data_IF_106972608350
#
_entry.id   IF_106972608350
#
_cell.length_a   1.000
_cell.length_b   1.000
_cell.length_c   1.000
_cell.angle_alpha   90.00
_cell.angle_beta   90.00
_cell.angle_gamma   90.00
#
_symmetry.space_group_name_H-M   'P 1'
#
loop_
_entity.id
_entity.type
_entity.pdbx_description
1 polymer ?
#
# COMPACT_ATOMS: atom_id res chain seq x y z
N UNK A 1 2.34 -8.80 -8.95
CA UNK A 1 0.62 -8.39 -9.01
C UNK A 1 0.87 -7.21 -7.74
N UNK A 2 0.59 -5.89 -8.55
CA UNK A 2 0.11 -4.75 -7.70
C UNK A 2 -1.27 -4.04 -7.53
N UNK A 3 -1.80 -3.51 -6.65
CA UNK A 3 -2.93 -2.99 -6.62
C UNK A 3 -3.06 -1.43 -6.90
N UNK A 4 -1.84 -0.94 -7.49
CA UNK A 4 -1.47 0.50 -7.72
C UNK A 4 -2.85 0.90 -8.68
N UNK A 5 -3.30 0.36 -9.45
CA UNK A 5 -4.77 0.72 -10.13
C UNK A 5 -5.95 0.78 -9.48
N UNK A 6 -6.11 -0.11 -8.88
CA UNK A 6 -7.47 -0.19 -7.80
C UNK A 6 -7.48 1.37 -6.53
N UNK A 7 -6.41 0.89 -6.21
CA UNK A 7 -5.91 2.52 -4.99
C UNK A 7 -6.16 4.06 -5.71
N UNK A 8 -5.81 3.40 -6.93
CA UNK A 8 -5.79 4.89 -7.75
C UNK A 8 -7.74 5.37 -8.37
N UNK A 9 -8.28 4.49 -8.68
CA UNK A 9 -9.55 4.07 -8.82
C UNK A 9 -10.46 4.89 -7.44
N UNK A 10 -10.16 3.65 -6.32
CA UNK A 10 -10.55 4.13 -4.94
C UNK A 10 -10.16 5.49 -4.75
N UNK A 11 -9.46 5.96 -4.97
CA UNK A 11 -9.26 7.92 -4.88
C UNK A 11 -9.51 8.86 -5.57
N UNK A 12 -10.08 8.02 -6.63
CA UNK A 12 -10.53 9.13 -7.83
C UNK A 12 -9.23 9.65 -8.73
N UNK A 13 -7.80 8.98 -8.35
CA UNK A 13 -6.85 10.20 -9.29
C UNK A 13 -6.40 9.45 -10.52
N UNK A 14 -6.24 10.04 -11.23
CA UNK A 14 -5.83 9.21 -12.65
C UNK A 14 -4.49 9.00 -12.13
N UNK A 15 -3.98 8.20 -13.36
CA UNK A 15 -2.51 7.62 -13.15
C UNK A 15 -1.78 8.95 -13.93
N UNK A 16 -2.25 10.21 -14.42
CA UNK A 16 -1.69 10.94 -14.86
C UNK A 16 -1.39 12.43 -13.92
N UNK A 17 -2.48 12.13 -13.12
CA UNK A 17 -1.80 12.94 -11.56
C UNK A 17 -0.98 12.44 -11.06
N UNK A 18 -0.68 10.51 -11.14
CA UNK A 18 0.05 10.61 -10.20
C UNK A 18 1.44 10.88 -10.91
N UNK A 19 1.46 10.70 -12.08
CA UNK A 19 2.96 10.95 -12.38
C UNK A 19 3.02 12.39 -12.83
N UNK A 20 2.36 13.43 -12.78
CA UNK A 20 2.87 14.88 -12.48
C UNK A 20 3.18 14.89 -11.21
N UNK A 21 2.58 14.16 -9.97
CA UNK A 21 2.78 14.40 -8.66
C UNK A 21 4.46 13.86 -8.53
N UNK A 22 4.62 12.75 -9.35
CA UNK A 22 6.24 11.86 -9.19
C UNK A 22 7.03 12.51 -10.28
N UNK A 23 6.89 13.55 -10.91
CA UNK A 23 7.78 14.34 -11.96
C UNK A 23 8.27 12.96 -13.17
N UNK A 24 7.25 12.15 -13.15
CA UNK A 24 7.69 11.16 -14.29
C UNK A 24 6.66 11.00 -15.14
N UNK A 25 7.23 10.90 -16.87
CA UNK A 25 5.86 10.54 -17.48
C UNK A 25 5.26 9.21 -17.38
N UNK A 26 3.37 9.62 -18.29
CA UNK A 26 2.99 8.38 -18.01
C UNK A 26 3.15 7.21 -18.25
N UNK A 27 4.40 6.76 -19.31
CA UNK A 27 4.33 5.75 -20.14
C UNK A 27 5.20 5.46 -18.79
N UNK A 28 6.13 5.85 -18.41
CA UNK A 28 7.37 5.29 -17.13
C UNK A 28 6.44 4.84 -16.30
N UNK A 29 5.47 6.05 -15.86
CA UNK A 29 4.43 5.18 -14.60
C UNK A 29 3.76 3.91 -15.44
N UNK A 30 3.44 3.74 -16.40
CA UNK A 30 2.63 2.87 -17.17
C UNK A 30 3.38 1.67 -16.67
N UNK A 31 4.59 1.87 -17.05
CA UNK A 31 5.71 0.66 -17.27
C UNK A 31 5.93 -0.36 -15.68
N UNK A 32 5.93 0.73 -15.16
CA UNK A 32 6.60 0.62 -13.42
C UNK A 32 5.05 -0.03 -13.39
N UNK A 33 3.77 0.47 -12.82
CA UNK A 33 2.52 0.21 -12.56
C UNK A 33 2.08 -1.92 -13.48
N UNK A 34 2.89 -2.25 -14.75
CA UNK A 34 2.34 -3.29 -15.20
C UNK A 34 3.97 -4.13 -15.10
N UNK A 35 4.92 -3.63 -14.82
CA UNK A 35 6.05 -4.45 -14.91
C UNK A 35 6.79 -4.31 -13.05
N UNK A 36 8.35 -4.76 -13.23
CA UNK A 36 8.74 -5.10 -11.67
C UNK A 36 9.13 -3.60 -11.57
N UNK A 37 8.63 -3.00 -10.81
CA UNK A 37 9.21 -1.20 -10.47
C UNK A 37 9.94 -1.59 -9.30
N UNK A 38 11.42 -0.53 -9.20
CA UNK A 38 12.58 -0.80 -8.67
C UNK A 38 11.69 -0.27 -7.13
N UNK A 39 12.23 -0.64 -6.27
CA UNK A 39 11.85 -0.54 -4.79
C UNK A 39 11.91 1.15 -4.38
N UNK A 40 12.41 2.10 -5.28
CA UNK A 40 12.40 3.79 -5.16
C UNK A 40 11.22 3.89 -5.72
N UNK A 41 10.75 3.09 -6.52
CA UNK A 41 9.01 4.32 -7.07
C UNK A 41 8.02 3.41 -6.70
N UNK A 42 8.10 2.18 -6.12
CA UNK A 42 6.86 2.03 -5.00
C UNK A 42 6.75 3.32 -3.90
N UNK A 43 8.24 3.88 -3.26
CA UNK A 43 7.90 4.28 -2.18
C UNK A 43 7.63 5.70 -2.32
N UNK A 44 7.84 6.08 -3.76
CA UNK A 44 7.19 7.53 -4.30
C UNK A 44 6.10 7.44 -4.70
N UNK A 45 5.09 6.32 -5.00
CA UNK A 45 4.00 5.95 -5.13
C UNK A 45 3.13 6.23 -3.90
N UNK A 46 3.40 5.23 -3.40
CA UNK A 46 2.91 5.18 -1.92
C UNK A 46 2.95 6.15 -1.26
N UNK A 47 3.97 7.38 -1.35
CA UNK A 47 4.27 8.65 -0.94
C UNK A 47 3.27 9.59 -0.99
N UNK A 48 3.29 9.64 -2.93
CA UNK A 48 2.22 10.47 -3.49
C UNK A 48 0.74 9.96 -3.54
N UNK A 49 0.76 8.81 -2.96
CA UNK A 49 -0.69 8.44 -2.66
C UNK A 49 -1.07 8.45 -1.25
N UNK A 50 -0.32 9.10 0.16
CA UNK A 50 -0.18 9.04 1.26
C UNK A 50 -1.25 8.28 1.56
N UNK A 51 -0.55 6.76 0.76
CA UNK A 51 -0.57 5.07 1.45
C UNK A 51 0.29 4.92 2.15
N UNK A 52 0.48 4.24 3.07
CA UNK A 52 1.44 3.16 2.95
C UNK A 52 1.87 2.22 2.23
N UNK A 53 3.46 1.42 2.44
CA UNK A 53 4.15 1.01 1.13
C UNK A 53 3.31 -0.11 0.58
N UNK A 54 2.83 -1.20 2.01
CA UNK A 54 2.35 -2.60 1.90
C UNK A 54 0.97 -2.38 1.05
N UNK A 55 0.04 -0.96 1.44
CA UNK A 55 -1.37 -1.42 0.55
C UNK A 55 -0.99 -0.92 -0.54
N UNK A 56 0.29 -1.05 -1.51
CA UNK A 56 -0.18 -1.21 -2.86
C UNK A 56 0.03 -2.64 -2.99
N UNK A 57 0.11 -3.68 -2.12
CA UNK A 57 0.55 -5.05 -2.82
C UNK A 57 -0.90 -5.27 -1.62
N UNK A 58 -1.53 -5.41 -0.90
CA UNK A 58 -2.66 -5.89 -0.45
C UNK A 58 -3.69 -4.72 0.52
N UNK A 59 -5.03 -5.05 0.45
CA UNK A 59 -5.96 -4.25 0.84
C UNK A 59 -6.24 -4.29 2.65
N UNK A 60 -6.26 -2.87 3.28
CA UNK A 60 -6.35 -2.98 4.17
C UNK A 60 -7.64 -3.81 4.99
N UNK A 61 -8.21 -4.58 4.29
CA UNK A 61 -9.37 -5.33 4.87
C UNK A 61 -8.77 -7.01 4.22
N UNK A 62 -7.72 -7.43 4.01
CA UNK A 62 -7.41 -8.85 3.56
C UNK A 62 -6.47 -8.77 4.32
N UNK A 63 -5.66 -7.58 4.93
CA UNK A 63 -4.79 -7.59 6.18
C UNK A 63 -5.60 -7.81 7.17
N UNK A 64 -6.38 -6.74 7.85
CA UNK A 64 -7.29 -6.97 8.98
C UNK A 64 -7.76 -8.30 9.19
N UNK A 65 -8.42 -9.03 8.05
CA UNK A 65 -8.72 -10.72 8.20
C UNK A 65 -7.49 -11.66 8.63
N UNK A 66 -6.38 -11.32 8.07
CA UNK A 66 -5.47 -12.32 8.75
C UNK A 66 -4.72 -11.73 10.00
N UNK A 67 -4.73 -10.33 10.60
CA UNK A 67 -4.60 -10.09 11.78
C UNK A 67 -6.04 -11.05 13.00
N UNK A 68 -7.06 -11.70 12.25
CA UNK A 68 -7.79 -12.20 13.10
C UNK A 68 -7.16 -13.55 13.54
N UNK A 69 -6.13 -13.95 13.14
CA UNK A 69 -5.22 -15.08 14.02
C UNK A 69 -4.32 -14.80 15.19
N UNK A 70 -3.98 -13.56 15.87
CA UNK A 70 -4.12 -13.31 16.95
C UNK A 70 -4.83 -14.23 18.24
N UNK A 71 -5.04 -15.42 17.63
CA UNK A 71 -5.22 -16.71 18.75
C UNK A 71 -4.00 -17.02 18.97
N UNK A 72 -3.57 -16.50 20.90
CA UNK A 72 -2.13 -17.29 21.04
C UNK A 72 -2.14 -18.91 21.05
N UNK A 73 -1.27 -19.30 20.43
CA UNK A 73 -1.53 -21.13 19.95
C UNK A 73 -1.40 -21.58 21.80
N UNK A 74 -0.90 -21.18 22.75
CA UNK A 74 -0.52 -21.78 23.83
C UNK A 74 -2.45 -21.48 24.69
N UNK A 75 -2.87 -20.77 25.10
CA UNK A 75 -4.12 -20.23 25.53
C UNK A 75 -5.25 -19.95 24.58
N UNK A 76 -5.76 -19.79 23.27
CA UNK A 76 -6.54 -19.45 22.19
C UNK A 76 -7.20 -18.18 22.86
N UNK A 77 -6.47 -17.19 23.30
CA UNK A 77 -7.03 -15.85 23.29
C UNK A 77 -6.34 -14.71 22.34
N UNK A 78 -6.87 -14.06 22.47
CA UNK A 78 -6.46 -13.00 21.18
C UNK A 78 -5.43 -12.04 21.84
N UNK A 79 -4.17 -12.02 20.93
CA UNK A 79 -2.99 -11.53 21.08
C UNK A 79 -3.80 -9.55 20.87
N UNK A 80 -3.60 -9.17 21.74
CA UNK A 80 -3.57 -7.77 21.92
C UNK A 80 -2.56 -6.90 21.38
N UNK A 81 -2.16 -6.64 20.76
CA UNK A 81 -0.27 -5.79 20.29
C UNK A 81 -0.81 -4.25 20.68
N UNK A 82 -0.53 -4.15 21.54
CA UNK A 82 -0.26 -2.84 21.87
C UNK A 82 0.58 -1.87 21.18
N UNK A 83 0.27 -0.74 19.99
CA UNK A 83 1.81 -0.48 19.44
C UNK A 83 1.48 0.65 20.43
N UNK A 84 2.02 1.32 20.92
CA UNK A 84 2.42 2.73 21.70
C UNK A 84 3.45 3.30 20.15
N UNK A 85 2.97 3.94 19.31
CA UNK A 85 3.58 4.57 18.20
C UNK A 85 3.32 6.16 18.97
N UNK A 86 4.18 6.77 19.76
CA UNK A 86 4.42 7.81 19.64
C UNK A 86 4.79 8.95 18.32
N UNK A 87 3.83 9.52 17.97
CA UNK A 87 4.23 10.14 17.05
C UNK A 87 5.15 11.45 17.65
N UNK A 88 6.56 11.03 17.30
CA UNK A 88 7.39 12.57 17.51
C UNK A 88 6.90 13.33 16.14
#
# INVERSE_FOLDING_TARGET
>A
MNRIKEILKEQGVTINELADKLGISRVTLSTQINGTANIVSYEKIATALNVPMWQLFASPEEIAKQAKNDLCPHCGMPISIKTMIEKI
#
